data_IF_111313773228
#
_entry.id   IF_111313773228
#
_cell.length_a   1.000
_cell.length_b   1.000
_cell.length_c   1.000
_cell.angle_alpha   90.00
_cell.angle_beta   90.00
_cell.angle_gamma   90.00
#
_symmetry.space_group_name_H-M   'P 1'
#
loop_
_entity.id
_entity.type
_entity.pdbx_description
1 polymer ?
#
# COMPACT_ATOMS: atom_id res chain seq x y z
N UNK A 1 -2.54 16.30 -17.01
CA UNK A 1 -1.09 16.33 -17.47
C UNK A 1 -0.76 15.38 -18.83
N UNK A 2 0.62 15.51 -19.19
CA UNK A 2 0.50 14.90 -20.56
C UNK A 2 1.65 13.93 -20.15
N UNK A 3 1.42 12.99 -20.20
CA UNK A 3 2.48 11.52 -20.04
C UNK A 3 2.74 10.76 -21.28
N UNK A 4 4.02 10.98 -22.44
CA UNK A 4 4.01 10.75 -23.56
C UNK A 4 2.76 11.78 -24.94
N UNK A 5 2.42 10.89 -25.17
CA UNK A 5 1.22 11.14 -26.71
C UNK A 5 -0.10 11.64 -25.61
N UNK A 6 -0.29 11.16 -24.44
CA UNK A 6 -1.53 11.03 -23.69
C UNK A 6 -1.91 12.04 -22.30
N UNK A 7 -3.09 12.18 -22.69
CA UNK A 7 -3.26 13.57 -21.66
C UNK A 7 -4.63 12.70 -20.49
N UNK A 8 -3.17 12.82 -19.06
CA UNK A 8 -4.21 12.61 -18.05
C UNK A 8 -4.71 13.62 -17.59
N UNK A 9 -6.53 13.54 -16.98
CA UNK A 9 -7.17 14.29 -15.99
C UNK A 9 -6.40 14.51 -14.91
N UNK A 10 -6.80 15.79 -14.43
CA UNK A 10 -5.89 15.78 -13.26
C UNK A 10 -5.89 15.24 -11.93
N UNK A 11 -7.40 15.20 -12.26
CA UNK A 11 -7.98 14.03 -10.51
C UNK A 11 -7.32 12.66 -10.54
N UNK A 12 -6.76 11.94 -11.97
CA UNK A 12 -5.83 10.73 -12.17
C UNK A 12 -4.57 10.90 -11.84
N UNK A 13 -4.02 12.62 -12.13
CA UNK A 13 -2.44 12.64 -11.41
C UNK A 13 -2.24 12.35 -10.17
N UNK A 14 -3.33 12.51 -9.14
CA UNK A 14 -3.13 12.41 -8.12
C UNK A 14 -2.99 10.82 -7.43
N UNK A 15 -3.67 10.05 -8.21
CA UNK A 15 -3.05 8.53 -8.06
C UNK A 15 -1.94 8.17 -8.30
N UNK A 16 -1.15 8.55 -8.82
CA UNK A 16 0.39 7.67 -9.56
C UNK A 16 0.92 7.51 -8.16
N UNK A 17 0.69 7.66 -6.92
CA UNK A 17 2.07 7.30 -6.22
C UNK A 17 1.95 5.65 -6.05
N UNK A 18 2.99 5.05 -6.53
CA UNK A 18 3.04 3.77 -6.35
C UNK A 18 2.31 3.22 -7.43
N UNK A 19 2.03 3.58 -8.33
CA UNK A 19 1.29 3.14 -9.56
C UNK A 19 2.37 2.36 -10.88
N UNK A 20 3.62 2.53 -10.91
CA UNK A 20 4.93 1.87 -11.28
C UNK A 20 5.17 0.65 -10.81
N UNK A 21 4.78 -0.38 -11.84
CA UNK A 21 5.27 -2.03 -11.53
C UNK A 21 6.10 -2.04 -12.80
N UNK A 22 7.52 -2.54 -12.75
CA UNK A 22 8.52 -2.71 -13.61
C UNK A 22 8.24 -3.99 -14.01
N UNK A 23 7.11 -4.80 -13.97
CA UNK A 23 7.03 -6.19 -14.82
C UNK A 23 5.85 -5.45 -15.47
N UNK A 24 4.84 -5.43 -15.48
CA UNK A 24 3.59 -4.93 -15.67
C UNK A 24 3.65 -3.59 -16.17
N UNK A 25 3.75 -2.52 -15.65
CA UNK A 25 4.15 -1.26 -16.63
C UNK A 25 3.89 -0.16 -15.49
N UNK A 26 3.01 0.86 -16.19
CA UNK A 26 2.43 1.78 -15.33
C UNK A 26 0.34 1.75 -15.12
N UNK A 27 0.23 1.89 -14.15
CA UNK A 27 -0.76 1.79 -13.93
C UNK A 27 -1.64 3.44 -13.90
N UNK A 28 -3.05 3.57 -14.04
CA UNK A 28 -3.68 4.90 -13.87
C UNK A 28 -5.12 4.30 -13.82
N UNK A 29 -5.98 5.78 -13.49
CA UNK A 29 -7.17 5.32 -13.53
C UNK A 29 -7.12 6.98 -14.52
N UNK A 30 -8.99 7.10 -14.67
CA UNK A 30 -9.64 8.12 -15.35
C UNK A 30 -11.14 8.58 -14.57
N UNK A 31 -10.50 8.19 -13.30
CA UNK A 31 -11.60 8.46 -12.25
C UNK A 31 -12.30 7.89 -12.22
N UNK A 32 -12.74 6.61 -13.07
CA UNK A 32 -14.11 5.55 -12.81
C UNK A 32 -13.85 4.46 -13.30
N UNK A 33 -12.40 3.58 -14.30
CA UNK A 33 -11.94 3.44 -14.50
C UNK A 33 -10.27 2.82 -14.17
N UNK A 34 -9.22 1.61 -14.21
CA UNK A 34 -8.30 1.24 -14.17
C UNK A 34 -7.91 1.38 -15.62
N UNK A 35 -6.73 1.49 -15.64
CA UNK A 35 -6.07 1.30 -17.14
C UNK A 35 -4.82 1.06 -16.74
N UNK A 36 -3.73 0.09 -17.68
CA UNK A 36 -2.29 -0.45 -17.72
C UNK A 36 -1.58 -0.05 -19.04
N UNK A 37 -0.88 0.47 -19.18
CA UNK A 37 -0.24 0.93 -19.85
C UNK A 37 1.37 0.28 -19.74
N UNK A 38 1.25 -0.89 -20.64
CA UNK A 38 2.47 -1.83 -20.52
C UNK A 38 3.85 -1.16 -21.16
N UNK A 39 4.65 -2.13 -20.17
CA UNK A 39 6.33 -1.48 -20.54
C UNK A 39 7.03 -2.74 -20.48
N UNK A 40 7.60 -2.92 -21.73
CA UNK A 40 8.62 -4.03 -22.20
C UNK A 40 9.80 -3.65 -22.20
N UNK A 41 10.37 -3.95 -21.92
CA UNK A 41 12.29 -4.16 -21.35
C UNK A 41 12.81 -4.97 -22.52
N UNK A 42 13.32 -4.96 -23.25
CA UNK A 42 14.18 -4.94 -24.34
C UNK A 42 15.63 -4.66 -24.16
N UNK A 43 16.38 -5.46 -23.98
CA UNK A 43 18.31 -5.11 -24.07
C UNK A 43 18.13 -4.00 -23.37
N UNK A 44 17.70 -4.28 -21.63
CA UNK A 44 17.91 -3.08 -21.10
C UNK A 44 17.34 -2.06 -21.21
N UNK A 45 16.64 -1.66 -22.40
CA UNK A 45 15.52 -0.27 -22.46
C UNK A 45 14.36 -0.60 -22.84
N UNK A 46 13.89 0.16 -22.07
CA UNK A 46 12.60 0.00 -21.50
C UNK A 46 11.47 0.98 -22.72
N UNK A 47 10.39 0.17 -23.05
CA UNK A 47 9.63 0.61 -24.37
C UNK A 47 8.30 0.85 -23.74
N UNK A 48 7.44 1.83 -23.73
CA UNK A 48 5.89 1.93 -23.75
C UNK A 48 5.60 0.92 -25.17
N UNK A 49 4.21 -0.08 -24.85
CA UNK A 49 3.67 -0.35 -26.01
C UNK A 49 2.53 0.08 -25.72
N UNK A 50 2.12 0.01 -27.53
CA UNK A 50 0.98 1.62 -27.79
C UNK A 50 0.33 1.21 -27.70
N UNK A 51 -0.51 -0.01 -26.81
CA UNK A 51 -1.83 -0.55 -26.46
C UNK A 51 -2.08 -0.24 -24.95
N UNK A 52 -2.68 0.59 -24.81
CA UNK A 52 -3.39 0.75 -23.42
C UNK A 52 -4.67 -0.27 -23.37
N UNK A 53 -4.37 -0.49 -22.37
CA UNK A 53 -5.27 -1.97 -21.93
C UNK A 53 -6.41 -1.52 -21.03
N UNK A 54 -7.35 -1.35 -21.03
CA UNK A 54 -8.70 -1.22 -19.78
C UNK A 54 -8.93 -2.36 -18.97
N UNK A 55 -8.41 -2.25 -18.00
CA UNK A 55 -8.35 -3.52 -17.43
C UNK A 55 -10.37 -3.43 -16.57
N UNK A 56 -10.56 -2.27 -15.74
CA UNK A 56 -11.98 -2.41 -15.51
C UNK A 56 -12.55 -0.98 -15.14
N UNK A 57 -13.89 -1.15 -15.34
CA UNK A 57 -14.96 -0.01 -14.80
C UNK A 57 -15.45 -0.41 -13.52
N UNK A 58 -15.09 0.10 -12.33
CA UNK A 58 -15.35 0.13 -10.83
C UNK A 58 -16.23 1.20 -10.61
N UNK A 59 -16.28 2.27 -10.93
CA UNK A 59 -17.36 3.53 -10.05
C UNK A 59 -15.73 4.58 -9.73
N UNK A 60 -16.31 5.41 -8.59
CA UNK A 60 -15.28 6.25 -8.50
C UNK A 60 -14.09 6.11 -7.75
N UNK A 61 -12.99 5.93 -7.99
CA UNK A 61 -11.86 5.42 -7.65
C UNK A 61 -10.95 6.55 -6.56
N UNK A 62 -10.49 6.21 -5.23
CA UNK A 62 -10.05 7.26 -4.57
C UNK A 62 -8.85 7.08 -4.09
N UNK A 63 -8.09 5.89 -4.65
CA UNK A 63 -6.83 4.97 -4.17
C UNK A 63 -6.56 3.73 -5.21
N UNK A 64 -4.76 3.75 -5.59
CA UNK A 64 -4.32 2.89 -6.62
C UNK A 64 -3.01 2.47 -6.18
N UNK A 65 -3.05 1.41 -6.22
CA UNK A 65 -1.20 1.01 -6.13
C UNK A 65 -1.05 0.03 -5.97
N UNK A 66 0.35 -0.75 -6.93
CA UNK A 66 0.93 -1.75 -7.00
C UNK A 66 1.46 -2.32 -6.24
N UNK A 67 1.57 -3.31 -5.63
CA UNK A 67 2.43 -4.30 -5.27
C UNK A 67 3.87 -4.04 -5.10
N UNK A 68 4.91 -3.94 -4.31
CA UNK A 68 6.06 -3.44 -4.34
C UNK A 68 6.84 -4.77 -5.06
N UNK A 69 8.21 -4.87 -5.53
CA UNK A 69 8.71 -5.53 -6.96
C UNK A 69 9.09 -6.72 -6.63
N UNK A 70 10.36 -6.91 -4.80
CA UNK A 70 10.85 -7.59 -4.53
C UNK A 70 11.18 -9.00 -4.54
N UNK A 71 9.56 -9.00 -4.20
CA UNK A 71 9.24 -10.47 -3.90
C UNK A 71 7.79 -11.20 -4.59
N UNK A 72 6.82 -9.79 -4.76
CA UNK A 72 5.09 -9.61 -5.00
C UNK A 72 4.96 -8.69 -5.99
N UNK A 73 5.13 -8.70 -6.97
CA UNK A 73 4.96 -8.12 -8.14
C UNK A 73 3.20 -8.25 -8.51
N UNK A 74 2.46 -9.07 -8.06
CA UNK A 74 1.33 -9.91 -8.61
C UNK A 74 0.23 -8.87 -8.13
N UNK A 75 0.02 -8.04 -7.03
CA UNK A 75 -0.63 -7.06 -6.94
C UNK A 75 -1.48 -6.18 -6.95
N UNK A 76 -2.69 -5.57 -7.48
CA UNK A 76 -2.92 -4.24 -7.38
C UNK A 76 -4.06 -4.18 -6.57
N UNK A 77 -3.62 -3.30 -5.78
CA UNK A 77 -4.76 -2.44 -4.55
C UNK A 77 -5.26 -1.35 -5.25
N UNK A 78 -7.33 -1.58 -4.74
CA UNK A 78 -7.56 -0.24 -5.46
C UNK A 78 -8.65 0.01 -4.56
N UNK A 79 -8.91 1.86 -4.14
CA UNK A 79 -10.10 1.79 -3.48
C UNK A 79 -11.02 2.63 -3.77
N UNK A 80 -12.37 2.33 -3.80
CA UNK A 80 -13.47 2.96 -4.93
C UNK A 80 -14.54 2.95 -4.03
N UNK A 81 -15.98 4.08 -4.02
CA UNK A 81 -17.47 4.24 -3.36
C UNK A 81 -17.80 2.64 -4.06
N UNK A 82 -18.68 2.33 -2.61
CA UNK A 82 -19.70 1.57 -3.16
C UNK A 82 -20.49 1.84 -2.01
N UNK A 83 -22.01 1.06 -2.42
CA UNK A 83 -23.36 1.10 -1.44
C UNK A 83 -23.17 1.10 0.11
N UNK A 84 -21.99 0.53 0.79
CA UNK A 84 -21.86 0.18 1.52
C UNK A 84 -20.69 0.83 2.25
N UNK A 85 -20.45 1.94 1.62
CA UNK A 85 -18.88 2.60 1.75
C UNK A 85 -17.67 2.99 0.61
N UNK A 86 -16.74 2.37 1.55
CA UNK A 86 -15.14 2.18 0.67
C UNK A 86 -14.91 0.69 0.58
N UNK A 87 -14.81 0.49 -0.97
CA UNK A 87 -14.47 -0.83 -0.94
C UNK A 87 -12.87 -0.96 -1.86
N UNK A 88 -12.13 -1.80 -0.72
CA UNK A 88 -10.92 -2.26 -0.77
C UNK A 88 -11.19 -3.56 -1.79
N UNK A 89 -10.18 -3.20 -2.92
CA UNK A 89 -9.94 -4.24 -3.65
C UNK A 89 -8.54 -4.44 -4.06
N UNK A 90 -8.80 -6.04 -4.09
CA UNK A 90 -6.95 -6.41 -4.33
C UNK A 90 -7.01 -7.57 -5.77
N UNK A 91 -6.27 -7.01 -6.84
CA UNK A 91 -6.79 -7.63 -8.12
C UNK A 91 -5.31 -8.51 -8.16
N UNK A 92 -5.01 -9.32 -8.50
CA UNK A 92 -3.93 -10.54 -8.60
C UNK A 92 -3.72 -10.77 -10.21
N UNK A 93 -2.22 -10.88 -10.55
CA UNK A 93 -2.11 -10.74 -11.70
C UNK A 93 -2.19 -12.51 -12.61
N UNK A 94 -2.22 -12.21 -14.07
CA UNK A 94 -2.64 -13.46 -14.57
C UNK A 94 -1.69 -13.16 -15.89
N UNK A 95 -0.46 -13.96 -15.24
CA UNK A 95 0.57 -14.24 -16.48
C UNK A 95 0.37 -14.61 -17.88
N UNK A 96 -0.71 -15.64 -18.02
CA UNK A 96 -0.39 -16.14 -18.90
C UNK A 96 -1.70 -15.13 -20.11
N UNK A 97 -2.53 -14.42 -19.25
CA UNK A 97 -3.66 -13.72 -19.81
C UNK A 97 -3.05 -12.09 -20.07
N UNK A 98 -2.08 -11.92 -21.23
CA UNK A 98 -1.52 -10.82 -21.87
C UNK A 98 -2.97 -9.36 -21.83
N UNK A 99 -3.83 -9.61 -22.32
CA UNK A 99 -4.85 -8.52 -22.55
C UNK A 99 -6.30 -8.95 -21.20
N UNK A 100 -5.60 -9.77 -20.31
CA UNK A 100 -6.64 -9.78 -18.91
C UNK A 100 -5.95 -9.55 -18.09
N UNK A 101 -5.01 -8.62 -17.96
CA UNK A 101 -3.45 -9.11 -16.91
C UNK A 101 -3.73 -9.27 -15.47
N UNK A 102 -5.01 -8.62 -15.15
CA UNK A 102 -5.33 -8.78 -13.61
C UNK A 102 -6.82 -9.23 -13.44
N UNK A 103 -7.32 -10.41 -12.28
CA UNK A 103 -8.46 -10.32 -11.89
C UNK A 103 -8.68 -10.00 -10.31
N UNK A 104 -9.79 -9.73 -10.09
CA UNK A 104 -10.09 -9.45 -8.99
C UNK A 104 -9.84 -10.79 -8.26
N UNK A 105 -8.96 -10.82 -7.03
CA UNK A 105 -8.89 -11.83 -6.59
C UNK A 105 -9.24 -11.77 -5.00
N UNK A 106 -9.55 -10.54 -4.06
CA UNK A 106 -10.53 -10.15 -2.69
C UNK A 106 -10.36 -8.88 -2.82
N UNK A 107 -11.63 -8.56 -2.47
CA UNK A 107 -12.86 -7.76 -1.41
C UNK A 107 -13.23 -7.19 -0.49
N UNK A 108 -12.88 -6.10 0.50
CA UNK A 108 -13.19 -6.11 1.69
C UNK A 108 -13.94 -4.72 1.83
N UNK A 109 -14.11 -4.20 2.76
CA UNK A 109 -15.33 -3.19 2.71
C UNK A 109 -15.36 -2.25 3.95
N UNK A 110 -14.94 -1.18 3.63
CA UNK A 110 -14.58 -0.17 5.10
C UNK A 110 -15.95 0.95 5.18
N UNK A 111 -16.53 0.64 6.30
CA UNK A 111 -17.58 1.68 6.67
C UNK A 111 -17.09 2.42 7.14
N UNK A 112 -16.65 3.36 6.46
CA UNK A 112 -15.81 5.08 6.71
C UNK A 112 -16.07 6.20 5.80
N UNK A 113 -16.02 7.24 6.29
CA UNK A 113 -15.89 8.66 5.55
C UNK A 113 -14.52 8.43 4.34
N UNK A 114 -14.30 9.31 3.43
CA UNK A 114 -13.53 8.96 2.55
C UNK A 114 -12.29 9.88 2.76
N UNK A 115 -11.10 8.62 2.02
CA UNK A 115 -10.03 9.20 2.10
C UNK A 115 -9.47 10.49 2.04
N UNK A 116 -8.08 10.74 2.63
CA UNK A 116 -7.71 12.30 1.73
C UNK A 116 -7.37 11.98 0.86
N UNK A 117 -7.25 12.46 -0.31
CA UNK A 117 -7.03 12.38 -1.93
C UNK A 117 -5.88 11.77 -1.77
N UNK A 118 -5.51 10.32 -2.61
CA UNK A 118 -4.33 10.06 -2.85
C UNK A 118 -3.50 8.93 -1.56
N UNK A 119 -4.14 9.25 -0.20
CA UNK A 119 -3.12 8.47 0.43
C UNK A 119 -3.75 7.42 1.39
N UNK A 120 -4.25 6.94 0.60
CA UNK A 120 -4.78 5.73 1.85
C UNK A 120 -4.52 4.12 1.47
N UNK A 121 -3.45 4.00 0.75
CA UNK A 121 -3.12 2.95 0.45
C UNK A 121 -1.37 2.68 0.40
N UNK A 122 -0.82 1.71 1.30
CA UNK A 122 0.49 1.45 1.48
C UNK A 122 0.71 -0.24 1.81
N UNK A 123 1.28 -1.07 0.85
CA UNK A 123 1.93 -1.98 0.75
C UNK A 123 2.97 -2.45 1.49
N UNK A 124 3.11 -3.04 2.06
CA UNK A 124 4.10 -4.32 3.02
C UNK A 124 5.30 -4.05 1.85
N UNK A 125 6.34 -3.86 1.91
CA UNK A 125 7.93 -3.88 1.09
C UNK A 125 7.94 -5.69 0.77
N UNK A 126 7.71 -6.37 1.78
CA UNK A 126 8.07 -7.59 1.46
C UNK A 126 6.87 -8.64 1.46
N UNK A 127 5.82 -8.80 2.54
CA UNK A 127 4.92 -9.33 2.77
C UNK A 127 3.68 -9.06 1.80
N UNK A 128 3.25 -10.09 1.40
CA UNK A 128 1.76 -9.36 1.16
C UNK A 128 0.50 -8.81 1.90
N UNK A 129 0.88 -7.84 2.72
CA UNK A 129 -0.06 -6.69 3.74
C UNK A 129 0.06 -5.18 3.01
N UNK A 130 -1.51 -5.08 2.87
CA UNK A 130 -2.01 -4.12 2.46
C UNK A 130 -2.32 -3.38 3.80
N UNK A 131 -2.03 -1.78 3.73
CA UNK A 131 -1.92 -1.02 5.11
C UNK A 131 -3.00 -0.03 4.65
N UNK A 132 -4.66 0.31 4.99
CA UNK A 132 -4.98 1.63 4.75
C UNK A 132 -5.73 2.32 5.67
N UNK A 133 -6.08 3.51 5.33
CA UNK A 133 -6.08 4.55 6.22
C UNK A 133 -7.76 5.13 5.39
N UNK A 134 -8.68 5.06 6.94
CA UNK A 134 -9.59 6.45 6.22
C UNK A 134 -9.46 7.44 7.47
N UNK A 135 -10.30 8.47 7.54
CA UNK A 135 -10.19 9.42 7.92
C UNK A 135 -9.81 9.29 9.58
N UNK A 136 -10.79 8.60 10.88
CA UNK A 136 -10.92 7.95 11.35
C UNK A 136 -10.00 6.69 12.12
N UNK A 137 -9.66 5.83 10.74
CA UNK A 137 -9.35 4.08 11.49
C UNK A 137 -8.21 3.90 9.79
N UNK A 138 -7.38 2.92 10.91
CA UNK A 138 -6.76 2.33 10.19
C UNK A 138 -6.69 0.72 9.98
N UNK A 139 -6.45 -0.17 8.88
CA UNK A 139 -6.80 -1.23 8.67
C UNK A 139 -5.37 -1.73 8.28
N UNK A 140 -5.01 -3.35 8.77
CA UNK A 140 -4.60 -4.15 7.75
C UNK A 140 -5.87 -5.40 7.09
N UNK A 141 -4.99 -5.49 5.67
CA UNK A 141 -5.53 -6.53 5.03
C UNK A 141 -4.46 -7.52 4.81
N UNK A 142 -4.58 -8.69 5.04
CA UNK A 142 -3.56 -9.68 4.67
C UNK A 142 -4.22 -10.62 3.71
N UNK A 143 -3.27 -10.20 1.89
CA UNK A 143 -3.85 -11.43 1.17
C UNK A 143 -3.22 -12.66 1.50
N UNK A 144 -2.47 -12.83 2.54
CA UNK A 144 -2.61 -14.25 2.73
C UNK A 144 -3.51 -15.46 3.15
N UNK A 145 -4.62 -14.09 4.16
CA UNK A 145 -5.53 -14.29 4.61
C UNK A 145 -6.77 -15.49 4.19
N UNK A 146 -7.11 -16.49 4.34
CA UNK A 146 -8.54 -16.92 3.64
C UNK A 146 -9.53 -16.29 3.26
N UNK A 147 -9.54 -15.30 4.63
CA UNK A 147 -10.93 -14.38 4.73
C UNK A 147 -10.36 -13.32 3.98
N UNK A 148 -9.58 -12.70 3.66
CA UNK A 148 -9.85 -11.20 2.87
C UNK A 148 -9.74 -10.47 4.05
N UNK A 149 -10.12 -10.71 5.42
CA UNK A 149 -10.38 -9.81 6.12
C UNK A 149 -9.87 -8.41 6.33
N UNK A 150 -10.37 -7.32 6.86
CA UNK A 150 -9.66 -6.42 7.10
C UNK A 150 -9.55 -6.02 8.84
N UNK A 151 -8.87 -5.93 9.09
CA UNK A 151 -7.90 -5.80 10.49
C UNK A 151 -7.90 -4.64 11.08
N UNK A 152 -8.65 -3.97 11.93
CA UNK A 152 -8.78 -2.52 12.43
C UNK A 152 -7.58 -2.79 13.03
N UNK A 153 -6.27 -2.01 13.29
CA UNK A 153 -5.42 -1.23 13.82
C UNK A 153 -5.52 -0.63 15.22
N UNK A 154 -6.20 0.78 14.43
CA UNK A 154 -6.40 1.55 15.42
C UNK A 154 -7.69 2.56 14.65
N UNK A 155 -8.32 3.56 15.53
CA UNK A 155 -9.12 4.48 15.96
C UNK A 155 -9.15 5.19 16.56
N UNK A 156 -9.52 6.80 15.84
CA UNK A 156 -9.21 7.74 17.20
C UNK A 156 -10.95 8.18 17.21
N UNK A 157 -11.46 9.12 18.23
CA UNK A 157 -12.23 9.15 18.56
C UNK A 157 -12.14 10.93 18.92
N UNK A 158 -12.66 11.87 18.07
CA UNK A 158 -12.70 12.95 18.55
C UNK A 158 -11.82 13.80 17.31
N UNK A 159 -11.77 14.95 17.10
CA UNK A 159 -10.76 15.77 15.83
C UNK A 159 -9.31 15.19 15.29
N UNK A 160 -8.45 14.38 15.76
CA UNK A 160 -7.53 13.71 15.07
C UNK A 160 -7.60 12.60 14.05
N UNK A 161 -7.37 13.19 13.08
CA UNK A 161 -7.42 12.24 11.65
C UNK A 161 -6.31 11.68 10.93
N UNK A 162 -6.09 10.39 10.41
CA UNK A 162 -5.18 10.10 9.69
C UNK A 162 -4.79 10.21 8.09
N UNK A 163 -3.87 11.30 7.59
CA UNK A 163 -3.75 11.71 6.58
C UNK A 163 -2.73 10.93 5.84
N UNK A 164 -1.76 10.24 6.25
CA UNK A 164 -1.60 9.20 5.63
C UNK A 164 -1.05 8.17 6.38
N UNK A 165 -0.47 6.76 5.73
CA UNK A 165 0.66 5.61 6.20
C UNK A 165 1.82 5.25 5.25
N UNK A 166 2.97 5.06 5.65
CA UNK A 166 3.67 4.33 4.62
C UNK A 166 4.33 3.08 5.87
N UNK A 167 5.44 2.18 5.70
CA UNK A 167 6.13 1.14 5.58
C UNK A 167 7.38 2.05 5.84
N UNK A 168 8.27 1.23 6.73
CA UNK A 168 9.86 1.33 6.81
C UNK A 168 10.51 0.33 5.39
N UNK A 169 11.42 0.81 5.19
CA UNK A 169 12.13 0.21 4.44
C UNK A 169 11.71 -1.72 4.69
N UNK A 170 12.46 -2.38 5.74
CA UNK A 170 12.26 -3.47 5.99
C UNK A 170 10.63 -4.00 6.90
N UNK A 171 9.76 -3.17 6.40
CA UNK A 171 8.55 -3.70 6.48
C UNK A 171 8.39 -4.18 8.31
N UNK A 172 8.91 -3.36 9.35
CA UNK A 172 8.98 -3.41 10.84
C UNK A 172 8.44 -2.55 11.33
N UNK A 173 7.96 -1.27 10.71
CA UNK A 173 7.54 0.22 11.11
C UNK A 173 6.49 -0.15 10.44
N UNK A 174 5.26 0.60 10.87
CA UNK A 174 4.69 0.88 10.12
C UNK A 174 4.44 2.54 10.86
N UNK A 175 4.02 3.68 9.87
CA UNK A 175 3.75 4.57 10.63
C UNK A 175 2.97 5.31 9.98
N UNK A 176 1.84 5.85 10.97
CA UNK A 176 0.54 6.88 10.27
C UNK A 176 1.63 8.48 10.69
N UNK A 177 0.86 8.78 9.65
CA UNK A 177 1.04 10.48 9.29
C UNK A 177 -0.88 11.00 10.00
N UNK A 178 -0.61 11.67 11.25
CA UNK A 178 -2.43 12.28 11.15
C UNK A 178 -1.65 14.02 11.94
N UNK A 179 -3.14 14.61 11.53
CA UNK A 179 -2.68 16.43 11.47
C UNK A 179 -1.79 16.88 12.37
N UNK A 180 -1.76 16.52 13.42
CA UNK A 180 -0.97 16.62 14.53
C UNK A 180 0.78 15.56 15.38
N UNK A 181 0.43 14.53 14.39
CA UNK A 181 1.55 13.50 14.78
C UNK A 181 1.78 12.83 13.98
N UNK A 182 3.26 12.17 14.02
CA UNK A 182 3.76 10.55 13.65
C UNK A 182 3.54 9.63 14.20
N UNK A 183 2.92 8.66 13.91
CA UNK A 183 2.94 7.37 15.37
C UNK A 183 3.26 6.09 14.48
N UNK A 184 4.22 5.47 15.59
CA UNK A 184 5.44 4.52 14.92
C UNK A 184 4.80 3.12 15.32
N UNK A 185 4.37 2.38 14.74
CA UNK A 185 4.26 0.89 15.52
C UNK A 185 4.99 -0.04 14.87
N UNK A 186 5.49 -0.99 15.54
CA UNK A 186 6.18 -2.16 15.38
C UNK A 186 5.32 -3.31 14.68
N UNK A 187 5.50 -3.81 13.45
CA UNK A 187 4.66 -4.60 13.05
C UNK A 187 5.39 -5.90 12.79
N UNK A 188 4.79 -6.80 13.17
CA UNK A 188 4.82 -8.32 13.16
C UNK A 188 3.79 -9.20 12.86
N UNK A 189 4.05 -9.97 11.12
CA UNK A 189 3.47 -10.80 10.56
C UNK A 189 2.10 -11.74 11.38
N UNK A 190 2.96 -12.38 12.44
CA UNK A 190 2.73 -13.40 13.09
C UNK A 190 1.36 -12.65 14.15
N UNK A 191 1.61 -11.41 14.64
CA UNK A 191 0.43 -10.50 15.71
C UNK A 191 -1.01 -9.85 14.69
N UNK A 192 -1.58 -10.52 15.42
CA UNK A 192 -2.85 -9.73 14.89
C UNK A 192 -3.15 -8.97 15.95
N UNK A 193 -2.33 -8.51 16.71
CA UNK A 193 -2.44 -7.42 18.15
C UNK A 193 -2.14 -6.31 17.86
N UNK A 194 -1.62 -5.26 16.81
CA UNK A 194 -1.63 -4.30 16.87
C UNK A 194 -1.44 -3.40 18.47
N UNK A 195 0.06 -3.49 18.83
CA UNK A 195 0.14 -2.55 20.51
C UNK A 195 -0.17 -1.41 20.43
N UNK A 196 0.10 -0.51 21.25
CA UNK A 196 -0.04 1.18 21.29
C UNK A 196 1.40 1.51 20.67
N UNK A 197 1.19 2.52 19.83
CA UNK A 197 2.59 2.81 19.35
C UNK A 197 3.57 2.75 20.17
N UNK A 198 4.79 2.61 19.40
CA UNK A 198 5.96 2.61 20.08
C UNK A 198 6.74 3.75 20.38
N UNK A 199 6.42 4.72 19.62
CA UNK A 199 7.20 5.87 19.63
C UNK A 199 5.67 7.02 19.29
N UNK A 200 5.85 8.21 19.41
CA UNK A 200 5.06 9.63 18.40
C UNK A 200 5.72 10.57 18.38
N UNK A 201 6.22 11.12 17.58
CA UNK A 201 6.44 12.67 17.59
C UNK A 201 5.06 13.76 16.98
N UNK A 202 4.99 14.81 18.03
CA UNK A 202 4.44 15.53 17.48
C UNK A 202 4.90 17.01 17.14
N UNK A 203 3.99 17.21 15.62
CA UNK A 203 4.42 18.37 14.42
C UNK A 203 4.21 19.37 15.13
N UNK A 204 5.90 20.01 15.12
CA UNK A 204 5.95 21.04 15.78
C UNK A 204 6.26 21.56 17.35
N UNK A 205 6.46 20.01 18.16
CA UNK A 205 7.29 19.74 19.55
C UNK A 205 7.28 18.63 19.47
N UNK A 206 8.84 18.75 19.88
CA UNK A 206 10.03 17.47 19.76
C UNK A 206 9.36 16.45 21.28
N UNK A 207 8.76 15.35 21.67
CA UNK A 207 8.58 14.77 22.61
C UNK A 207 8.97 13.28 22.78
N UNK A 208 9.98 12.65 22.83
CA UNK A 208 10.80 11.59 23.09
C UNK A 208 9.79 10.91 24.52
N UNK A 209 8.92 9.77 23.83
CA UNK A 209 8.47 8.62 24.76
C UNK A 209 9.40 7.32 24.60
N UNK A 210 10.14 7.03 25.62
CA UNK A 210 11.18 6.19 25.65
C UNK A 210 10.49 4.66 26.05
N UNK A 211 10.25 3.77 25.32
CA UNK A 211 9.97 2.35 26.01
C UNK A 211 11.35 1.86 25.12
N UNK A 212 11.93 1.15 25.95
CA UNK A 212 13.16 0.39 25.56
C UNK A 212 13.08 -0.42 24.24
N UNK A 213 14.09 0.05 23.42
CA UNK A 213 13.71 -0.42 22.17
C UNK A 213 14.93 -1.68 22.16
N UNK A 214 14.72 -3.00 22.75
CA UNK A 214 15.82 -3.74 22.50
C UNK A 214 16.12 -4.10 21.18
N UNK A 215 16.76 -3.47 20.34
CA UNK A 215 17.49 -4.57 19.48
C UNK A 215 18.23 -5.71 19.92
N UNK A 216 17.63 -6.65 19.29
CA UNK A 216 18.52 -7.67 19.15
C UNK A 216 19.49 -7.87 18.28
N UNK A 217 20.65 -7.07 18.13
CA UNK A 217 21.68 -7.63 17.22
C UNK A 217 22.11 -8.57 18.02
N UNK A 218 22.45 -9.78 17.62
CA UNK A 218 22.95 -10.99 17.52
C UNK A 218 24.06 -10.97 16.67
N UNK A 219 25.08 -10.45 17.00
CA UNK A 219 26.33 -10.45 16.36
C UNK A 219 26.78 -12.31 17.20
N UNK A 220 27.09 -13.55 15.36
CA UNK A 220 27.28 -14.89 15.33
C UNK A 220 28.47 -14.16 14.77
N UNK A 221 29.55 -13.60 15.26
CA UNK A 221 30.87 -13.72 15.11
C UNK A 221 31.79 -13.67 16.05
N UNK A 222 31.60 -15.00 16.89
CA UNK A 222 32.90 -15.51 17.39
C UNK A 222 32.37 -16.96 18.19
N UNK A 223 32.68 -18.18 17.53
CA UNK A 223 33.51 -19.21 18.25
C UNK A 223 33.67 -20.24 16.81
N UNK A 224 34.87 -20.40 16.22
CA UNK A 224 35.27 -21.60 16.04
C UNK A 224 37.17 -21.14 15.73
N UNK A 225 37.69 -20.93 16.20
CA UNK A 225 39.23 -20.91 16.40
C UNK A 225 39.73 -22.30 17.57
N UNK A 226 40.18 -23.09 16.46
CA UNK A 226 41.52 -23.87 17.29
C UNK A 226 40.57 -25.02 18.22
N UNK A 227 41.20 -26.09 18.35
CA UNK A 227 41.67 -27.33 18.76
C UNK A 227 41.92 -28.07 18.04
N UNK A 228 43.27 -28.59 18.42
CA UNK A 228 43.97 -29.87 17.58
C UNK A 228 43.42 -30.97 16.98
#
# INVERSE_FOLDING_TARGET
MDVGCWLLKTTSANLLKNCVNPVWGLLYSDGASVFLLPISCVDDQSYLLPKVLKLENVGLIHDLSCSPCYQNCHYVAVITSSEAGLKVSVWEAIEEEINEPFKNSKDAYICGIPLPQGQGLAWHPINNVLCTVCQNEAFIFSNDSQTGALEKIKSFSGAERFTSCCWNYSGSLLIFATHSKLLFYNFTCDTADPCEPVFSFVIGKFVRIFKTLRLRHQDDLSSRGAYK
#
